data_IF_259113000107
#
_entry.id   IF_259113000107
#
_cell.length_a   1.000
_cell.length_b   1.000
_cell.length_c   1.000
_cell.angle_alpha   90.00
_cell.angle_beta   90.00
_cell.angle_gamma   90.00
#
_symmetry.space_group_name_H-M   'P 1'
#
loop_
_entity.id
_entity.type
_entity.pdbx_description
1 polymer ?
#
# COMPACT_ATOMS: atom_id res chain seq x y z
N UNK A 1 7.58 1.49 13.85
CA UNK A 1 6.62 0.52 14.21
C UNK A 1 5.93 -0.26 12.59
N UNK A 2 6.40 0.58 10.73
CA UNK A 2 6.33 0.19 9.85
C UNK A 2 6.92 -1.51 9.43
N UNK A 3 7.89 -2.30 10.25
CA UNK A 3 8.73 -2.86 9.83
C UNK A 3 8.24 -4.36 10.96
N UNK A 4 7.03 -4.43 11.17
CA UNK A 4 6.78 -5.57 11.66
C UNK A 4 4.74 -5.80 11.36
N UNK A 5 4.55 -4.78 10.05
CA UNK A 5 3.01 -5.36 9.66
C UNK A 5 3.49 -5.61 8.03
N UNK A 6 2.52 -6.77 7.81
CA UNK A 6 2.46 -7.07 6.97
C UNK A 6 1.88 -6.07 5.77
N UNK A 7 3.13 -6.02 4.33
CA UNK A 7 2.84 -4.86 3.83
C UNK A 7 1.59 -4.60 2.98
N UNK A 8 0.59 -5.23 2.91
CA UNK A 8 -0.83 -5.38 2.35
C UNK A 8 -1.76 -4.41 3.61
N UNK A 9 -1.89 -4.96 4.64
CA UNK A 9 -2.31 -4.32 6.11
C UNK A 9 -1.83 -3.22 6.18
N UNK A 10 -0.39 -2.58 5.92
CA UNK A 10 0.20 -1.20 5.78
C UNK A 10 -0.30 -0.31 4.97
N UNK A 11 -0.53 -0.63 3.02
CA UNK A 11 -0.91 0.12 2.63
C UNK A 11 -2.49 0.14 2.22
N UNK A 12 -2.98 -0.67 3.00
CA UNK A 12 -4.63 -0.65 3.05
C UNK A 12 -4.96 0.62 4.31
N UNK A 13 -4.23 0.44 5.30
CA UNK A 13 -4.47 1.66 6.36
C UNK A 13 -3.86 2.86 5.89
N UNK A 14 -3.09 2.79 5.07
CA UNK A 14 -2.40 4.53 4.70
C UNK A 14 -3.46 4.82 3.76
N UNK A 15 -3.69 4.13 2.87
CA UNK A 15 -4.98 4.92 1.92
C UNK A 15 -6.05 5.30 3.06
N UNK A 16 -6.12 4.08 3.42
CA UNK A 16 -7.75 5.05 4.74
C UNK A 16 -7.32 6.25 5.32
N UNK A 17 -6.32 6.23 5.55
CA UNK A 17 -5.42 7.57 6.13
C UNK A 17 -5.60 8.70 5.32
N UNK A 18 -5.37 8.65 4.49
CA UNK A 18 -5.52 9.68 3.29
C UNK A 18 -7.16 10.04 2.99
N UNK A 19 -8.36 9.06 3.11
CA UNK A 19 -9.79 9.43 3.05
C UNK A 19 -10.10 8.39 1.59
N UNK A 20 -9.20 7.59 1.39
CA UNK A 20 -9.58 6.41 0.15
C UNK A 20 -10.11 5.34 0.34
N UNK A 21 -10.63 5.00 0.20
CA UNK A 21 -11.36 3.43 0.24
C UNK A 21 -10.61 2.36 -1.14
N UNK A 22 -9.71 1.84 0.06
CA UNK A 22 -8.87 0.86 -0.88
C UNK A 22 -9.56 -0.59 -1.46
N UNK A 23 -9.43 -1.04 -2.36
CA UNK A 23 -10.05 -2.40 -3.06
C UNK A 23 -9.59 -4.06 -3.44
N UNK A 24 -8.41 -4.19 -2.17
CA UNK A 24 -7.40 -5.47 -1.80
C UNK A 24 -8.18 -6.59 -2.64
N UNK A 25 -7.77 -6.84 -4.11
CA UNK A 25 -7.99 -8.11 -4.46
C UNK A 25 -7.22 -9.25 -3.96
N UNK A 26 -8.21 -10.19 -3.68
CA UNK A 26 -7.29 -11.80 -3.07
C UNK A 26 -8.96 -12.61 -3.26
N UNK A 27 -7.98 -14.01 -4.00
CA UNK A 27 -8.70 -15.20 -4.00
C UNK A 27 -8.62 -16.36 -2.45
N UNK A 28 -7.71 -15.54 -2.19
CA UNK A 28 -7.37 -16.60 -0.29
C UNK A 28 -8.15 -16.12 0.30
N UNK A 29 -8.49 -17.03 1.43
CA UNK A 29 -9.50 -16.36 2.44
C UNK A 29 -8.43 -15.89 3.70
N UNK A 30 -7.38 -16.67 4.32
CA UNK A 30 -6.84 -15.85 4.91
C UNK A 30 -6.59 -14.50 4.77
N UNK A 31 -5.85 -14.43 3.83
CA UNK A 31 -5.64 -13.14 3.09
C UNK A 31 -6.89 -12.08 2.96
N UNK A 32 -8.22 -12.60 2.57
CA UNK A 32 -9.15 -11.52 2.55
C UNK A 32 -10.06 -11.14 3.89
N UNK A 33 -9.93 -12.40 5.05
CA UNK A 33 -9.47 -11.84 6.28
C UNK A 33 -8.84 -10.72 7.07
N UNK A 34 -7.35 -11.12 6.73
CA UNK A 34 -6.14 -10.29 7.13
C UNK A 34 -5.73 -8.89 6.55
N UNK A 35 -6.54 -9.16 5.58
CA UNK A 35 -6.96 -7.36 4.96
C UNK A 35 -7.78 -6.68 5.51
N UNK A 36 -8.59 -7.02 6.48
CA UNK A 36 -9.86 -6.45 7.36
C UNK A 36 -9.26 -6.17 8.90
N UNK A 37 -8.19 -6.40 9.27
CA UNK A 37 -7.37 -6.78 10.52
C UNK A 37 -6.78 -5.66 10.54
N UNK A 38 -7.14 -4.52 10.59
CA UNK A 38 -6.71 -2.98 11.04
C UNK A 38 -6.25 -2.34 12.05
N UNK A 39 -6.58 -3.19 13.17
CA UNK A 39 -6.43 -2.53 14.80
C UNK A 39 -5.24 -1.62 14.78
N UNK A 40 -4.68 -0.88 14.05
CA UNK A 40 -3.45 -0.37 14.50
C UNK A 40 -3.81 1.24 13.97
N UNK A 41 -2.93 2.14 14.13
CA UNK A 41 -2.89 3.85 13.79
C UNK A 41 -1.57 3.78 12.96
N UNK A 42 -1.44 4.78 12.23
CA UNK A 42 -0.61 5.21 11.37
C UNK A 42 0.47 6.95 12.03
N UNK A 43 1.64 6.70 13.02
CA UNK A 43 1.82 7.94 13.64
C UNK A 43 1.88 9.12 12.59
N UNK A 44 2.04 10.14 12.57
CA UNK A 44 2.39 11.37 11.70
C UNK A 44 3.81 10.97 10.99
N UNK A 45 4.88 10.79 11.61
CA UNK A 45 6.18 10.42 11.49
C UNK A 45 6.09 9.29 10.10
N UNK A 46 5.19 8.50 10.46
CA UNK A 46 5.15 7.06 9.68
C UNK A 46 4.17 7.78 8.18
N UNK A 47 3.59 8.36 8.16
CA UNK A 47 2.61 8.74 7.03
C UNK A 47 3.30 9.75 6.16
N UNK A 48 3.96 10.81 7.26
CA UNK A 48 5.08 11.84 6.32
C UNK A 48 6.19 10.73 5.64
N UNK A 49 6.80 9.86 6.11
CA UNK A 49 7.65 8.98 5.52
C UNK A 49 7.16 8.19 4.27
N UNK A 50 5.54 7.63 4.55
CA UNK A 50 4.89 6.90 3.43
C UNK A 50 5.09 8.00 2.07
N UNK A 51 4.33 8.85 2.67
CA UNK A 51 4.04 10.26 1.44
C UNK A 51 5.38 10.68 0.56
N UNK A 52 6.33 10.18 1.31
CA UNK A 52 7.71 10.57 0.16
C UNK A 52 8.40 9.76 0.14
N UNK A 53 8.25 8.47 -0.10
CA UNK A 53 8.36 7.56 -0.97
C UNK A 53 8.71 7.64 -2.29
N UNK A 54 9.97 7.25 -2.74
CA UNK A 54 10.06 7.44 -4.04
C UNK A 54 9.42 7.18 -5.47
N UNK A 55 8.94 8.16 -6.46
CA UNK A 55 8.06 7.52 -7.61
C UNK A 55 8.97 6.58 -7.68
N UNK A 56 8.43 5.67 -8.98
CA UNK A 56 8.89 4.34 -9.15
C UNK A 56 9.46 5.36 -10.61
N UNK A 57 10.45 5.29 -10.83
CA UNK A 57 11.15 5.38 -12.46
C UNK A 57 11.18 4.62 -13.69
N UNK A 58 11.21 3.55 -13.08
CA UNK A 58 11.20 2.23 -14.17
C UNK A 58 10.58 1.25 -13.78
N UNK A 59 9.70 0.92 -14.34
CA UNK A 59 8.77 0.00 -14.47
C UNK A 59 9.57 -1.67 -15.22
N UNK A 60 11.08 -1.47 -15.43
CA UNK A 60 11.84 -2.67 -15.53
C UNK A 60 11.24 -3.33 -16.98
N UNK A 61 11.45 -4.59 -17.12
CA UNK A 61 10.43 -4.97 -18.56
C UNK A 61 9.19 -4.63 -19.13
N UNK A 62 8.47 -4.24 -18.41
CA UNK A 62 6.63 -3.96 -18.84
C UNK A 62 6.83 -2.52 -18.70
N UNK A 63 8.16 -1.62 -18.89
CA UNK A 63 8.67 0.07 -19.34
C UNK A 63 8.07 0.09 -20.85
N UNK A 64 7.71 -0.86 -21.50
CA UNK A 64 7.51 -0.85 -23.20
C UNK A 64 5.79 -0.42 -23.49
N UNK A 65 5.13 -0.97 -22.42
CA UNK A 65 3.55 -0.89 -22.17
C UNK A 65 3.30 0.86 -22.28
N UNK A 66 2.77 1.28 -23.47
CA UNK A 66 2.24 2.77 -23.43
C UNK A 66 1.99 3.41 -22.11
N UNK A 67 1.01 2.94 -21.30
CA UNK A 67 0.40 3.19 -19.82
C UNK A 67 1.29 4.05 -18.78
N UNK A 68 2.81 2.70 -18.85
CA UNK A 68 4.02 3.51 -18.37
C UNK A 68 5.00 4.29 -18.36
N UNK A 69 4.75 4.87 -19.73
CA UNK A 69 5.09 6.18 -20.25
C UNK A 69 4.84 7.21 -19.92
N UNK A 70 6.21 8.24 -19.43
CA UNK A 70 5.72 9.14 -18.61
C UNK A 70 5.26 10.55 -19.51
#
# INVERSE_FOLDING_TARGET
>A
MILYLRNSQLAIRYYLELGLLPLPKSENKEHIKANGELDFNLSNDDLQLLKNIERIDNYGDSSFFPVYSK
#
